data_IF_131769872246
#
_entry.id   IF_131769872246
#
_cell.length_a   1.000
_cell.length_b   1.000
_cell.length_c   1.000
_cell.angle_alpha   90.00
_cell.angle_beta   90.00
_cell.angle_gamma   90.00
#
_symmetry.space_group_name_H-M   'P 1'
#
loop_
_entity.id
_entity.type
_entity.pdbx_description
1 polymer ?
#
# COMPACT_ATOMS: atom_id res chain seq x y z
N UNK A 1 88.10 -0.41 13.89
CA UNK A 1 87.69 -0.98 15.13
C UNK A 1 88.75 -1.76 15.70
N UNK A 2 89.33 -2.39 15.17
CA UNK A 2 90.50 -3.28 15.53
C UNK A 2 91.68 -2.79 16.46
N UNK A 3 91.56 -1.46 16.54
CA UNK A 3 93.08 -0.89 17.59
C UNK A 3 92.04 -0.52 19.35
N UNK A 4 90.50 0.04 18.72
CA UNK A 4 90.26 -0.26 19.87
C UNK A 4 89.74 -1.25 21.24
N UNK A 5 89.99 -2.05 20.44
CA UNK A 5 89.72 -3.36 20.98
C UNK A 5 91.09 -4.17 21.24
N UNK A 6 92.12 -3.84 21.05
CA UNK A 6 93.52 -4.23 21.60
C UNK A 6 94.01 -3.54 22.60
N UNK A 7 93.38 -1.47 22.21
CA UNK A 7 93.22 -0.94 23.54
C UNK A 7 92.54 -1.45 24.84
N UNK A 8 91.13 -2.28 24.49
CA UNK A 8 90.71 -2.62 25.82
C UNK A 8 91.39 -3.93 26.38
N UNK A 9 91.14 -4.30 25.49
CA UNK A 9 92.21 -5.77 25.72
C UNK A 9 93.72 -5.15 26.72
N UNK A 10 94.42 -4.51 26.54
CA UNK A 10 95.74 -4.16 27.42
C UNK A 10 95.41 -3.80 28.15
N UNK A 11 94.08 -2.48 28.63
CA UNK A 11 93.40 -1.71 29.60
C UNK A 11 92.95 -2.81 30.91
N UNK A 12 92.67 -3.86 30.43
CA UNK A 12 91.92 -5.16 31.30
C UNK A 12 92.97 -5.71 31.80
N UNK A 13 93.71 -6.42 30.54
CA UNK A 13 95.30 -7.03 30.73
C UNK A 13 96.15 -6.40 32.54
N UNK A 14 96.24 -5.12 32.30
CA UNK A 14 96.76 -3.97 32.73
C UNK A 14 96.21 -4.15 34.39
N UNK A 15 94.95 -4.10 34.12
CA UNK A 15 93.73 -3.40 35.77
C UNK A 15 94.21 -5.22 36.16
N UNK A 16 93.71 -6.50 35.51
CA UNK A 16 94.04 -7.66 36.22
C UNK A 16 95.56 -8.00 36.99
N UNK A 17 96.42 -7.45 35.95
CA UNK A 17 97.57 -7.62 36.62
C UNK A 17 97.86 -6.52 37.92
N UNK A 18 97.51 -5.60 38.04
CA UNK A 18 97.82 -4.23 38.84
C UNK A 18 96.39 -4.52 40.14
N UNK A 19 95.51 -5.45 39.99
CA UNK A 19 94.08 -6.32 40.86
C UNK A 19 95.22 -7.78 41.29
N UNK A 20 95.54 -8.53 40.58
CA UNK A 20 97.10 -9.12 41.36
C UNK A 20 97.56 -9.01 41.91
N UNK A 21 98.25 -7.96 41.52
CA UNK A 21 99.63 -6.99 43.04
C UNK A 21 99.02 -6.35 43.74
N UNK A 22 97.70 -6.06 43.46
CA UNK A 22 97.00 -5.52 45.33
C UNK A 22 96.43 -6.81 45.91
N UNK A 23 96.10 -7.49 45.67
CA UNK A 23 96.17 -8.83 46.34
C UNK A 23 97.44 -9.35 46.79
N UNK A 24 98.09 -9.63 46.20
CA UNK A 24 99.40 -9.68 46.00
C UNK A 24 99.85 -9.33 47.86
N UNK A 25 100.35 -7.70 47.74
CA UNK A 25 100.01 -6.52 48.88
C UNK A 25 99.86 -6.97 49.77
N UNK A 26 98.31 -6.69 50.16
CA UNK A 26 97.76 -7.32 50.55
C UNK A 26 97.38 -8.45 51.40
N UNK A 27 97.79 -9.48 50.93
CA UNK A 27 98.13 -10.75 51.51
C UNK A 27 99.65 -10.33 52.00
N UNK A 28 100.80 -9.85 51.59
CA UNK A 28 102.14 -9.87 52.18
C UNK A 28 101.69 -8.74 53.72
N UNK A 29 101.03 -7.73 53.86
CA UNK A 29 100.98 -6.96 54.78
C UNK A 29 100.09 -7.82 56.19
N UNK A 30 99.39 -8.86 55.64
CA UNK A 30 98.61 -9.37 56.65
C UNK A 30 98.79 -10.28 57.44
N UNK A 31 100.57 -10.42 57.45
CA UNK A 31 101.22 -11.42 58.18
C UNK A 31 100.83 -12.52 57.95
N UNK A 32 100.31 -13.54 57.36
CA UNK A 32 99.57 -14.98 57.44
C UNK A 32 101.34 -15.00 56.41
N UNK A 33 101.77 -16.55 57.35
CA UNK A 33 102.84 -17.08 56.43
C UNK A 33 101.74 -18.12 55.74
N UNK A 34 101.46 -17.75 54.50
CA UNK A 34 101.13 -18.75 53.43
C UNK A 34 102.02 -18.96 52.40
N UNK A 35 101.89 -20.28 52.49
CA UNK A 35 103.06 -20.92 51.28
C UNK A 35 102.85 -20.61 50.22
N UNK A 36 103.84 -19.87 49.21
CA UNK A 36 103.84 -19.76 47.91
C UNK A 36 103.45 -20.15 47.09
N UNK A 37 103.02 -21.44 47.15
CA UNK A 37 102.38 -22.43 46.39
C UNK A 37 100.57 -22.31 46.11
N UNK A 38 100.46 -21.73 47.68
CA UNK A 38 98.93 -21.38 47.66
C UNK A 38 98.73 -20.13 47.29
N UNK A 39 99.42 -18.87 47.28
CA UNK A 39 98.75 -17.73 46.75
C UNK A 39 99.11 -17.98 44.87
N UNK A 40 100.15 -18.99 44.52
CA UNK A 40 100.29 -19.09 43.10
C UNK A 40 99.15 -19.98 42.62
N UNK A 41 98.22 -20.73 43.52
CA UNK A 41 96.63 -21.53 42.88
C UNK A 41 96.03 -20.58 42.85
N UNK A 42 95.30 -19.67 43.78
CA UNK A 42 94.90 -18.71 43.51
C UNK A 42 94.33 -17.51 42.54
N UNK A 43 95.87 -17.42 42.05
CA UNK A 43 96.04 -16.39 40.81
C UNK A 43 96.10 -17.26 39.74
N UNK A 44 95.89 -18.58 40.15
CA UNK A 44 95.87 -19.11 38.86
C UNK A 44 94.35 -19.07 38.40
N UNK A 45 93.42 -19.71 39.53
CA UNK A 45 91.98 -19.61 39.12
C UNK A 45 91.79 -18.28 39.34
N UNK A 46 91.98 -17.38 39.63
CA UNK A 46 91.99 -16.08 38.97
C UNK A 46 91.68 -15.70 37.43
N UNK A 47 92.86 -15.91 37.02
CA UNK A 47 93.12 -15.66 35.63
C UNK A 47 92.29 -16.43 34.61
N UNK A 48 92.14 -17.81 35.01
CA UNK A 48 91.05 -18.89 34.51
C UNK A 48 89.48 -18.41 34.32
N UNK A 49 89.35 -18.07 35.75
CA UNK A 49 88.09 -17.27 35.67
C UNK A 49 87.42 -15.83 35.06
N UNK A 50 88.51 -15.34 35.47
CA UNK A 50 88.88 -13.66 35.03
C UNK A 50 88.69 -14.08 32.96
N UNK A 51 89.56 -14.91 32.50
CA UNK A 51 89.51 -15.31 31.07
C UNK A 51 88.09 -16.15 30.60
N UNK A 52 87.52 -17.21 31.33
CA UNK A 52 86.32 -17.76 31.29
C UNK A 52 85.22 -16.57 31.03
N UNK A 53 85.51 -15.98 31.86
CA UNK A 53 84.31 -14.84 32.00
C UNK A 53 84.40 -13.37 30.61
N UNK A 54 85.57 -13.60 30.07
CA UNK A 54 86.02 -12.48 29.01
C UNK A 54 85.44 -12.91 28.01
N UNK A 55 85.98 -14.45 28.13
CA UNK A 55 86.02 -14.95 26.69
C UNK A 55 84.68 -15.32 26.43
N UNK A 56 83.39 -15.89 27.32
CA UNK A 56 81.87 -15.73 27.63
C UNK A 56 81.18 -14.52 27.34
N UNK A 57 81.82 -13.00 27.85
CA UNK A 57 81.40 -11.89 27.29
C UNK A 57 82.02 -11.71 26.13
N UNK A 58 82.92 -12.44 25.29
CA UNK A 58 83.17 -12.01 24.03
C UNK A 58 82.60 -12.20 22.85
N UNK A 59 82.44 -14.08 23.52
CA UNK A 59 81.53 -14.83 22.67
C UNK A 59 80.15 -14.65 22.67
N UNK A 60 79.51 -13.78 23.51
CA UNK A 60 78.37 -13.03 23.36
C UNK A 60 78.27 -12.13 22.03
N UNK A 61 77.63 -12.55 20.95
CA UNK A 61 77.91 -12.00 19.68
C UNK A 61 76.96 -10.73 20.29
N UNK A 62 77.45 -9.55 19.98
CA UNK A 62 76.75 -8.17 19.97
C UNK A 62 76.42 -8.01 18.51
N UNK A 63 76.99 -8.62 17.24
CA UNK A 63 76.05 -8.84 16.35
C UNK A 63 74.23 -9.25 16.24
N UNK A 64 74.48 -10.08 16.95
CA UNK A 64 73.53 -11.13 17.33
C UNK A 64 71.97 -9.70 18.09
N UNK A 65 72.55 -8.96 19.18
CA UNK A 65 70.90 -8.45 19.62
C UNK A 65 71.37 -7.01 18.80
N UNK A 66 72.28 -6.85 17.84
CA UNK A 66 71.54 -5.69 17.30
C UNK A 66 71.14 -6.04 15.93
N UNK A 67 71.22 -7.16 15.52
CA UNK A 67 70.12 -7.75 14.90
C UNK A 67 68.90 -7.74 14.75
N UNK A 68 68.86 -8.73 15.77
CA UNK A 68 67.60 -8.71 16.61
C UNK A 68 66.83 -7.55 16.86
N UNK A 69 67.60 -6.32 17.18
CA UNK A 69 66.93 -4.92 17.54
C UNK A 69 66.76 -4.46 16.14
N UNK A 70 67.49 -4.23 14.99
CA UNK A 70 67.01 -3.88 13.59
C UNK A 70 65.54 -4.44 13.18
N UNK A 71 65.81 -5.90 13.45
CA UNK A 71 64.49 -6.58 13.05
C UNK A 71 63.03 -6.26 13.85
N UNK A 72 63.20 -6.16 15.47
CA UNK A 72 62.06 -5.60 15.88
C UNK A 72 61.97 -4.09 15.89
N UNK A 73 62.75 -3.48 15.35
CA UNK A 73 62.45 -1.72 14.60
C UNK A 73 61.93 -1.55 13.60
N UNK A 74 62.13 -2.76 12.48
CA UNK A 74 61.69 -2.70 11.21
C UNK A 74 59.86 -3.27 11.51
N UNK A 75 60.25 -4.40 12.71
CA UNK A 75 58.46 -5.05 13.23
C UNK A 75 57.54 -3.34 13.30
N UNK A 76 58.52 -3.19 14.56
CA UNK A 76 57.93 -1.37 15.17
C UNK A 76 57.29 -0.29 14.29
N UNK A 77 58.17 -0.01 13.14
CA UNK A 77 57.84 0.28 11.94
C UNK A 77 56.83 0.06 10.85
N UNK A 78 56.42 -0.99 11.01
CA UNK A 78 54.82 -1.87 10.24
C UNK A 78 56.06 -2.76 9.21
N UNK A 79 57.66 -2.80 9.23
CA UNK A 79 57.97 -3.49 7.89
C UNK A 79 58.42 -5.11 8.15
N UNK A 80 57.06 -5.29 8.25
CA UNK A 80 57.38 -7.07 8.00
C UNK A 80 57.21 -7.82 7.07
N UNK A 81 58.91 -7.82 6.14
CA UNK A 81 59.53 -8.21 5.74
C UNK A 81 60.33 -9.84 5.99
N UNK A 82 60.22 -10.62 5.88
CA UNK A 82 61.42 -11.94 6.04
C UNK A 82 62.66 -11.67 6.07
N UNK A 83 63.28 -10.62 6.14
CA UNK A 83 64.76 -10.64 6.59
C UNK A 83 65.02 -12.23 6.58
N UNK A 84 66.38 -12.95 5.91
CA UNK A 84 66.93 -13.64 6.09
C UNK A 84 68.21 -12.95 6.67
N UNK A 85 68.60 -12.87 8.39
CA UNK A 85 68.66 -12.93 9.17
C UNK A 85 69.85 -13.85 9.53
N UNK A 86 71.04 -14.40 9.12
CA UNK A 86 72.10 -15.41 9.18
C UNK A 86 72.65 -15.12 10.26
N UNK A 87 71.47 -15.97 11.75
CA UNK A 87 72.33 -15.81 13.13
C UNK A 87 73.37 -17.52 12.95
N UNK A 88 74.88 -17.31 13.86
CA UNK A 88 75.15 -18.58 14.46
C UNK A 88 75.18 -18.93 15.52
N UNK A 89 74.25 -20.24 15.91
CA UNK A 89 74.04 -19.74 17.50
C UNK A 89 73.20 -20.95 17.81
N UNK A 90 72.90 -21.71 18.74
CA UNK A 90 71.93 -22.97 19.05
C UNK A 90 70.58 -22.04 19.60
N UNK A 91 70.77 -20.91 20.84
CA UNK A 91 69.97 -19.79 21.01
C UNK A 91 69.44 -18.96 20.38
N UNK A 92 70.42 -18.25 19.37
CA UNK A 92 70.36 -17.74 18.27
C UNK A 92 69.06 -18.03 17.09
N UNK A 93 69.34 -19.20 16.82
CA UNK A 93 68.33 -19.75 16.20
C UNK A 93 66.53 -19.97 16.64
N UNK A 94 66.93 -20.52 18.31
CA UNK A 94 65.68 -20.60 18.41
C UNK A 94 64.86 -18.93 18.28
N UNK A 95 65.10 -17.89 18.45
CA UNK A 95 64.64 -16.39 18.82
C UNK A 95 64.67 -16.25 17.75
N UNK A 96 65.07 -16.03 16.60
CA UNK A 96 65.09 -16.02 15.28
C UNK A 96 63.72 -16.65 14.74
N UNK A 97 63.65 -18.08 14.61
CA UNK A 97 62.04 -18.68 14.34
C UNK A 97 60.84 -18.47 15.12
N UNK A 98 60.86 -18.09 16.68
CA UNK A 98 60.42 -17.18 17.31
C UNK A 98 59.60 -15.75 16.37
N UNK A 99 60.73 -15.25 16.12
CA UNK A 99 60.39 -13.55 15.53
C UNK A 99 59.74 -14.23 14.24
N UNK A 100 60.67 -14.99 13.26
CA UNK A 100 59.74 -15.33 12.18
C UNK A 100 58.53 -16.22 12.05
N UNK A 101 58.06 -16.71 12.94
CA UNK A 101 56.89 -16.84 13.21
C UNK A 101 55.83 -16.10 14.01
N UNK A 102 55.98 -15.21 14.46
CA UNK A 102 55.79 -13.71 14.86
C UNK A 102 55.19 -12.90 13.71
N UNK A 103 56.62 -12.13 12.74
CA UNK A 103 56.26 -11.33 11.65
C UNK A 103 54.62 -12.58 10.83
N UNK A 104 55.49 -13.57 10.44
CA UNK A 104 54.48 -14.57 9.53
C UNK A 104 52.94 -14.55 10.17
N UNK A 105 52.73 -14.84 11.27
CA UNK A 105 51.09 -14.15 12.20
C UNK A 105 50.87 -12.95 12.07
N UNK A 106 51.63 -12.28 12.14
CA UNK A 106 50.96 -10.78 11.40
C UNK A 106 50.46 -10.39 10.79
N UNK A 107 51.43 -11.27 9.54
CA UNK A 107 51.25 -10.64 7.90
C UNK A 107 49.93 -11.39 7.94
N UNK A 108 49.45 -12.52 8.06
CA UNK A 108 48.78 -13.26 7.71
C UNK A 108 47.47 -12.76 8.48
N UNK A 109 47.47 -12.37 10.08
CA UNK A 109 46.21 -11.32 10.75
C UNK A 109 45.70 -10.30 9.66
N UNK A 110 46.68 -9.47 9.46
CA UNK A 110 46.62 -8.52 8.12
C UNK A 110 46.40 -8.26 7.31
N UNK A 111 46.40 -9.43 6.69
CA UNK A 111 46.21 -10.54 5.72
C UNK A 111 44.29 -10.70 5.59
N UNK A 112 44.19 -10.97 6.10
CA UNK A 112 42.67 -11.13 6.92
C UNK A 112 41.55 -10.19 7.73
N UNK A 113 42.42 -8.81 7.67
CA UNK A 113 41.82 -7.66 8.14
C UNK A 113 41.82 -7.05 6.79
N UNK A 114 42.40 -7.21 5.75
CA UNK A 114 42.54 -6.46 4.46
C UNK A 114 41.28 -7.26 3.63
N UNK A 115 41.33 -8.49 3.59
CA UNK A 115 39.64 -9.07 2.96
C UNK A 115 38.97 -9.17 3.55
N UNK A 116 38.82 -8.87 4.82
CA UNK A 116 37.41 -8.20 5.75
C UNK A 116 36.79 -7.13 5.31
N UNK A 117 38.24 -5.81 5.46
CA UNK A 117 37.42 -4.69 4.68
C UNK A 117 37.27 -4.16 3.26
N UNK A 118 37.47 -5.57 2.21
CA UNK A 118 36.99 -5.91 0.83
C UNK A 118 35.66 -6.43 0.97
N UNK A 119 35.72 -6.93 2.13
CA UNK A 119 33.84 -7.65 2.11
C UNK A 119 32.98 -6.81 2.69
N UNK A 120 33.65 -5.69 3.60
CA UNK A 120 32.71 -4.95 4.61
C UNK A 120 32.42 -3.97 2.98
N UNK A 121 33.40 -3.60 2.19
CA UNK A 121 33.00 -2.11 1.74
C UNK A 121 31.68 -2.69 0.26
N UNK A 122 32.66 -4.24 -0.27
CA UNK A 122 31.06 -4.75 -1.13
C UNK A 122 29.99 -4.39 -0.63
N UNK A 123 29.84 -5.15 0.69
CA UNK A 123 28.63 -5.28 1.69
C UNK A 123 27.86 -3.94 1.51
N UNK A 124 28.49 -2.98 2.17
CA UNK A 124 27.92 -1.63 2.32
C UNK A 124 27.93 -1.13 0.72
N UNK A 125 28.43 -1.21 -0.24
CA UNK A 125 28.31 -1.03 -1.51
C UNK A 125 26.88 -1.45 -2.17
N UNK A 126 26.82 -2.80 -1.90
CA UNK A 126 25.35 -3.51 -2.04
C UNK A 126 24.32 -3.17 -1.45
N UNK A 127 24.51 -2.94 -0.25
CA UNK A 127 23.44 -2.00 0.93
C UNK A 127 22.99 -0.67 -0.01
N UNK A 128 23.66 -0.16 0.26
CA UNK A 128 23.93 1.55 -1.46
C UNK A 128 22.47 0.95 -2.06
N UNK A 129 23.29 0.13 -3.35
CA UNK A 129 22.37 0.29 -4.01
C UNK A 129 20.45 -0.59 -3.76
N UNK A 130 20.21 -1.36 -2.45
CA UNK A 130 19.44 -2.00 -2.36
C UNK A 130 18.30 -0.76 -1.46
N UNK A 131 19.17 0.08 -0.61
CA UNK A 131 18.58 1.65 -0.12
C UNK A 131 18.14 2.40 -1.18
N UNK A 132 18.72 2.53 -2.51
CA UNK A 132 17.59 3.52 -3.26
C UNK A 132 16.82 2.71 -4.07
N UNK A 133 16.76 1.33 -4.61
CA UNK A 133 15.51 0.47 -4.77
C UNK A 133 14.33 0.99 -3.86
N UNK A 134 14.77 0.76 -2.60
CA UNK A 134 13.70 0.71 -1.68
C UNK A 134 13.11 2.53 -1.51
N UNK A 135 14.19 3.73 -1.94
CA UNK A 135 13.47 5.14 -1.87
C UNK A 135 13.03 5.23 -3.16
N UNK A 136 12.85 4.23 -4.07
CA UNK A 136 12.19 4.18 -5.47
C UNK A 136 10.86 3.67 -5.41
N UNK A 137 10.75 2.79 -4.10
CA UNK A 137 9.74 2.12 -3.68
C UNK A 137 8.47 2.71 -2.87
N UNK A 138 9.14 3.20 -1.88
CA UNK A 138 8.74 4.76 -0.94
C UNK A 138 7.90 5.10 -2.24
N UNK A 139 8.87 5.94 -2.71
CA UNK A 139 7.70 7.30 -3.74
C UNK A 139 6.72 6.54 -4.22
N UNK A 140 6.98 5.27 -5.30
CA UNK A 140 6.15 4.80 -6.21
C UNK A 140 4.57 4.19 -4.89
N UNK A 141 4.98 3.81 -3.79
CA UNK A 141 4.19 3.24 -3.07
C UNK A 141 3.23 5.10 -2.83
N UNK A 142 4.08 6.10 -2.45
CA UNK A 142 3.29 7.31 -2.18
C UNK A 142 2.28 8.12 -2.78
N UNK A 143 2.71 7.60 -4.54
CA UNK A 143 2.34 7.99 -5.33
C UNK A 143 0.48 7.06 -5.50
N UNK A 144 0.73 5.89 -5.39
CA UNK A 144 -0.15 4.72 -5.30
C UNK A 144 -1.36 5.46 -4.44
N UNK A 145 -0.84 5.27 -3.39
CA UNK A 145 -1.17 6.08 -2.14
C UNK A 145 -2.14 7.55 -2.90
N UNK A 146 -2.08 8.32 -3.08
CA UNK A 146 -2.38 9.27 -3.62
C UNK A 146 -3.90 9.28 -4.18
N UNK A 147 -3.27 8.45 -5.70
CA UNK A 147 -4.50 8.04 -6.54
C UNK A 147 -5.72 7.59 -5.68
N UNK A 148 -5.35 6.04 -4.37
CA UNK A 148 -6.17 5.59 -3.95
C UNK A 148 -7.18 6.71 -3.51
N UNK A 149 -6.31 7.86 -2.69
CA UNK A 149 -7.03 8.64 -1.89
C UNK A 149 -8.28 9.24 -2.68
N UNK A 150 -7.52 9.80 -3.99
CA UNK A 150 -8.23 10.80 -5.16
C UNK A 150 -9.25 9.76 -5.11
N UNK A 151 -9.32 8.63 -5.59
CA UNK A 151 -10.26 7.43 -6.23
C UNK A 151 -11.63 7.37 -4.93
N UNK A 152 -10.58 7.41 -3.31
CA UNK A 152 -12.08 7.31 -2.16
C UNK A 152 -12.78 8.45 -1.96
N UNK A 153 -12.18 9.72 -2.80
CA UNK A 153 -13.16 10.95 -2.14
C UNK A 153 -13.64 10.75 -3.44
N UNK A 154 -13.60 10.23 -4.77
CA UNK A 154 -14.60 10.29 -5.83
C UNK A 154 -15.69 9.41 -5.48
N UNK A 155 -15.60 8.18 -4.93
CA UNK A 155 -16.43 7.14 -4.56
C UNK A 155 -17.37 7.83 -3.43
N UNK A 156 -16.69 8.57 -2.68
CA UNK A 156 -17.68 9.42 -1.48
C UNK A 156 -18.73 10.15 -2.02
N UNK A 157 -18.46 10.99 -3.00
CA UNK A 157 -18.80 12.34 -4.03
C UNK A 157 -19.98 11.55 -4.99
N UNK A 158 -19.76 10.09 -4.98
CA UNK A 158 -20.91 9.23 -6.41
C UNK A 158 -21.83 8.57 -5.02
N UNK A 159 -21.24 8.01 -4.01
CA UNK A 159 -22.15 7.43 -2.78
C UNK A 159 -23.14 8.41 -2.36
N UNK A 160 -22.86 9.87 -2.08
CA UNK A 160 -23.71 10.84 -1.76
C UNK A 160 -24.68 11.48 -2.66
N UNK A 161 -24.20 11.07 -4.10
CA UNK A 161 -24.91 11.52 -5.08
C UNK A 161 -26.37 10.37 -5.59
N UNK A 162 -25.84 9.32 -5.33
CA UNK A 162 -26.80 8.02 -5.47
C UNK A 162 -27.88 8.41 -3.89
N UNK A 163 -27.00 8.51 -3.09
CA UNK A 163 -28.11 8.97 -1.63
C UNK A 163 -29.12 9.79 -2.36
N UNK A 164 -28.73 11.37 -2.95
CA UNK A 164 -29.87 12.46 -3.17
C UNK A 164 -30.87 11.70 -4.16
N UNK A 165 -30.61 10.92 -5.03
CA UNK A 165 -31.37 10.04 -6.38
C UNK A 165 -32.71 9.35 -5.66
N UNK A 166 -31.91 8.72 -4.41
CA UNK A 166 -32.32 7.80 -4.29
C UNK A 166 -33.94 8.27 -3.34
N UNK A 167 -33.79 9.50 -2.39
CA UNK A 167 -34.06 10.10 -1.91
C UNK A 167 -35.52 10.77 -2.78
N UNK A 168 -34.76 11.37 -3.93
CA UNK A 168 -35.91 12.44 -4.90
C UNK A 168 -36.71 10.62 -5.74
N UNK A 169 -36.67 10.11 -5.87
CA UNK A 169 -36.86 8.47 -6.18
C UNK A 169 -38.30 8.36 -5.16
N UNK A 170 -38.18 8.41 -4.12
CA UNK A 170 -38.71 8.17 -2.91
C UNK A 170 -39.61 8.90 -3.00
N UNK A 171 -39.41 10.42 -2.98
CA UNK A 171 -40.19 11.41 -3.21
C UNK A 171 -41.31 11.68 -4.74
N UNK A 172 -40.70 11.07 -5.67
CA UNK A 172 -41.58 10.80 -6.68
C UNK A 172 -42.67 9.28 -6.60
N UNK A 173 -42.16 8.66 -6.27
CA UNK A 173 -42.99 7.50 -6.09
C UNK A 173 -44.07 7.68 -4.88
N UNK A 174 -43.69 8.62 -4.04
CA UNK A 174 -45.22 9.30 -3.09
C UNK A 174 -45.91 10.17 -3.89
N UNK A 175 -45.59 11.25 -4.37
CA UNK A 175 -46.31 11.69 -5.58
C UNK A 175 -47.27 11.11 -7.10
N UNK A 176 -46.36 10.05 -7.04
CA UNK A 176 -46.95 9.22 -8.01
C UNK A 176 -48.49 8.09 -8.02
N UNK A 177 -47.92 7.93 -6.37
CA UNK A 177 -49.06 7.27 -5.46
C UNK A 177 -50.22 7.78 -5.24
N UNK A 178 -49.99 9.22 -5.19
CA UNK A 178 -51.36 9.63 -4.26
C UNK A 178 -51.89 10.34 -5.88
N UNK A 179 -51.41 10.56 -6.90
CA UNK A 179 -52.18 10.71 -7.99
C UNK A 179 -52.96 9.56 -8.74
N UNK A 180 -52.53 8.07 -8.74
CA UNK A 180 -53.11 7.10 -8.77
C UNK A 180 -53.95 6.51 -8.09
N UNK A 181 -53.88 6.89 -6.60
CA UNK A 181 -55.20 6.98 -5.95
C UNK A 181 -56.45 8.15 -6.64
N UNK A 182 -56.11 8.97 -6.82
CA UNK A 182 -56.99 10.03 -6.90
C UNK A 182 -57.51 9.93 -8.42
N UNK A 183 -56.86 8.76 -9.40
CA UNK A 183 -57.77 8.15 -10.77
C UNK A 183 -57.80 7.10 -10.01
N UNK A 184 -57.89 6.38 -9.24
CA UNK A 184 -58.60 5.31 -9.15
C UNK A 184 -60.02 5.25 -8.39
N UNK A 185 -60.40 6.74 -7.66
CA UNK A 185 -61.29 6.82 -6.73
C UNK A 185 -62.01 7.73 -8.39
N UNK A 186 -61.69 8.27 -9.41
CA UNK A 186 -62.17 8.66 -10.44
C UNK A 186 -62.62 7.72 -11.41
N UNK A 187 -62.28 6.67 -11.22
CA UNK A 187 -62.74 5.51 -12.24
C UNK A 187 -63.94 4.81 -11.36
N UNK A 188 -63.36 4.76 -10.08
CA UNK A 188 -64.17 4.07 -9.24
C UNK A 188 -65.56 4.69 -9.01
N UNK A 189 -65.89 6.46 -9.28
CA UNK A 189 -67.32 7.43 -9.53
C UNK A 189 -67.91 7.31 -10.80
N UNK A 190 -66.97 7.44 -12.02
CA UNK A 190 -67.21 6.99 -13.57
C UNK A 190 -68.18 5.34 -13.34
N UNK A 191 -67.59 4.43 -13.36
CA UNK A 191 -68.29 3.02 -13.11
C UNK A 191 -70.06 3.20 -12.25
N UNK A 192 -69.95 4.13 -11.31
CA UNK A 192 -71.00 4.76 -10.55
C UNK A 192 -72.41 4.59 -11.15
N UNK A 193 -71.64 6.27 -12.30
CA UNK A 193 -72.35 6.86 -13.14
C UNK A 193 -73.07 6.24 -14.14
N UNK A 194 -72.22 5.79 -14.65
CA UNK A 194 -72.34 4.46 -15.83
C UNK A 194 -73.48 3.20 -15.20
N UNK A 195 -73.89 2.99 -14.55
CA UNK A 195 -74.51 2.02 -13.50
C UNK A 195 -75.73 3.01 -12.96
N UNK A 196 -76.04 4.01 -13.00
CA UNK A 196 -76.93 4.98 -12.70
C UNK A 196 -77.44 5.02 -14.14
N UNK A 197 -76.35 5.54 -15.06
CA UNK A 197 -77.25 5.63 -16.32
C UNK A 197 -77.87 4.46 -16.95
N UNK A 198 -77.83 3.00 -16.46
CA UNK A 198 -77.66 1.80 -16.89
C UNK A 198 -79.11 1.71 -16.19
N UNK A 199 -79.72 1.73 -14.78
CA UNK A 199 -81.18 2.03 -14.35
C UNK A 199 -81.59 2.70 -14.73
N UNK A 200 -81.16 3.80 -15.30
CA UNK A 200 -82.27 4.86 -16.07
C UNK A 200 -82.91 4.54 -17.15
N UNK A 201 -81.81 3.76 -17.98
CA UNK A 201 -82.25 3.36 -19.33
C UNK A 201 -82.89 2.21 -19.66
N UNK A 202 -82.95 1.59 -18.36
CA UNK A 202 -83.71 0.47 -18.14
C UNK A 202 -85.52 0.54 -17.70
N UNK A 203 -85.25 1.97 -16.78
CA UNK A 203 -86.66 2.53 -16.37
C UNK A 203 -87.30 2.66 -17.59
N UNK A 204 -86.73 4.07 -18.60
CA UNK A 204 -87.10 4.10 -19.89
C UNK A 204 -87.46 3.75 -20.57
N UNK A 205 -86.88 2.08 -21.14
CA UNK A 205 -87.83 0.65 -21.54
C UNK A 205 -88.70 0.28 -21.13
N UNK A 206 -88.81 0.77 -20.16
CA UNK A 206 -90.17 -0.41 -18.71
C UNK A 206 -91.60 0.94 -19.50
N UNK A 207 -90.73 2.31 -19.25
CA UNK A 207 -91.99 2.90 -19.74
C UNK A 207 -92.33 3.41 -21.36
N UNK A 208 -91.25 2.53 -22.16
CA UNK A 208 -91.39 2.87 -23.62
C UNK A 208 -92.60 1.37 -23.50
N UNK A 209 -92.25 0.18 -23.42
CA UNK A 209 -93.49 -0.57 -23.33
C UNK A 209 -94.44 -0.57 -22.59
N UNK A 210 -94.69 0.16 -21.50
CA UNK A 210 -95.84 0.57 -21.77
C UNK A 210 -96.93 1.53 -21.95
N UNK A 211 -95.95 2.26 -22.91
CA UNK A 211 -96.79 3.43 -24.03
C UNK A 211 -96.89 2.16 -25.47
N UNK A 212 -96.33 1.75 -25.62
CA UNK A 212 -96.54 0.64 -27.04
C UNK A 212 -97.60 -0.21 -26.79
N UNK A 213 -97.49 -0.86 -25.36
CA UNK A 213 -99.05 -1.07 -24.81
C UNK A 213 -100.29 -0.32 -25.30
N UNK A 214 -100.40 0.75 -24.32
CA UNK A 214 -101.33 1.84 -24.54
C UNK A 214 -101.97 2.08 -25.78
N UNK A 215 -100.45 1.97 -26.81
CA UNK A 215 -100.86 2.33 -28.66
C UNK A 215 -101.61 1.35 -28.96
N UNK A 216 -101.38 -0.16 -28.89
CA UNK A 216 -101.88 -1.25 -29.55
C UNK A 216 -103.28 -1.36 -28.84
N UNK A 217 -103.47 -0.85 -27.72
CA UNK A 217 -104.56 -0.84 -27.20
C UNK A 217 -106.10 0.32 -27.49
N UNK A 218 -105.23 1.24 -27.99
CA UNK A 218 -105.98 2.49 -28.64
C UNK A 218 -105.91 2.05 -30.01
N UNK A 219 -105.04 1.81 -30.64
CA UNK A 219 -105.57 0.53 -32.40
C UNK A 219 -106.52 -0.13 -32.23
N UNK A 220 -106.47 -0.91 -31.20
CA UNK A 220 -107.82 -1.95 -31.03
C UNK A 220 -109.21 -1.08 -30.68
N UNK A 221 -109.28 -0.21 -30.04
CA UNK A 221 -110.49 0.55 -29.98
C UNK A 221 -110.71 1.52 -31.06
N UNK A 222 -109.50 1.96 -31.63
CA UNK A 222 -110.01 2.52 -33.08
C UNK A 222 -110.57 1.40 -33.91
N UNK A 223 -110.21 0.24 -34.44
CA UNK A 223 -110.54 -0.61 -35.06
C UNK A 223 -111.99 -1.13 -34.30
N UNK A 224 -112.02 -1.25 -33.49
CA UNK A 224 -113.69 -1.44 -32.81
C UNK A 224 -114.61 -0.26 -33.22
N UNK A 225 -114.24 1.03 -32.81
CA UNK A 225 -115.02 2.10 -33.44
C UNK A 225 -115.22 2.24 -34.77
N UNK A 226 -113.64 1.96 -35.66
CA UNK A 226 -114.47 2.23 -36.99
C UNK A 226 -115.10 1.19 -37.61
N UNK A 227 -115.27 -0.37 -37.42
CA UNK A 227 -116.05 -1.44 -37.51
C UNK A 227 -117.64 -1.10 -36.76
N UNK A 228 -117.93 0.09 -35.74
CA UNK A 228 -119.23 0.27 -35.52
C UNK A 228 -119.35 1.84 -36.51
N UNK A 229 -118.88 2.10 -36.84
CA UNK A 229 -118.95 3.68 -37.75
C UNK A 229 -119.39 2.93 -39.03
N UNK A 230 -118.94 1.95 -39.29
CA UNK A 230 -119.59 1.42 -40.67
C UNK A 230 -120.41 0.57 -41.05
N UNK A 231 -121.01 -0.11 -39.33
CA UNK A 231 -122.38 -0.46 -39.05
C UNK A 231 -123.52 0.32 -39.06
N UNK A 232 -123.18 1.85 -38.57
CA UNK A 232 -123.80 2.84 -38.43
C UNK A 232 -124.46 3.45 -40.10
N UNK A 233 -123.69 2.83 -41.01
CA UNK A 233 -124.25 3.60 -42.31
C UNK A 233 -123.95 4.83 -42.28
N UNK A 234 -124.56 5.97 -43.14
CA UNK A 234 -124.37 7.12 -43.58
C UNK A 234 -124.72 8.07 -42.31
N UNK A 235 -124.74 8.02 -41.03
CA UNK A 235 -124.91 8.44 -40.06
C UNK A 235 -123.71 8.47 -38.71
N UNK A 236 -122.97 7.41 -39.55
CA UNK A 236 -121.22 6.77 -38.94
C UNK A 236 -120.61 7.15 -39.43
N UNK A 237 -120.66 8.02 -41.03
CA UNK A 237 -119.16 8.40 -41.64
C UNK A 237 -118.26 9.59 -40.89
N UNK A 238 -118.85 10.14 -40.11
CA UNK A 238 -118.07 11.41 -39.36
C UNK A 238 -116.76 10.49 -38.44
N UNK A 239 -118.17 9.38 -37.64
CA UNK A 239 -117.12 8.61 -36.61
C UNK A 239 -115.79 8.12 -37.45
N UNK A 240 -116.27 7.58 -38.09
CA UNK A 240 -115.36 6.74 -39.32
C UNK A 240 -113.64 7.20 -39.66
N UNK A 241 -113.99 8.36 -40.05
CA UNK A 241 -112.95 9.25 -40.21
C UNK A 241 -112.15 9.67 -39.35
N UNK A 242 -112.38 10.07 -37.80
CA UNK A 242 -111.99 9.90 -36.50
C UNK A 242 -111.05 8.92 -36.36
N UNK A 243 -112.23 7.31 -36.35
CA UNK A 243 -111.51 6.59 -35.76
C UNK A 243 -110.66 5.98 -36.64
N UNK A 244 -110.42 6.10 -37.90
CA UNK A 244 -109.33 6.16 -38.72
C UNK A 244 -108.27 6.54 -38.21
N UNK A 245 -108.34 7.74 -38.24
CA UNK A 245 -107.48 8.98 -37.48
C UNK A 245 -106.71 8.69 -36.57
N UNK A 246 -107.70 8.65 -35.27
CA UNK A 246 -106.98 8.03 -33.97
C UNK A 246 -106.39 6.04 -34.16
N UNK A 247 -106.58 5.59 -34.93
CA UNK A 247 -105.59 4.80 -35.83
C UNK A 247 -104.19 4.62 -35.95
N UNK A 248 -104.03 5.56 -37.11
CA UNK A 248 -102.97 6.09 -37.52
C UNK A 248 -101.89 6.89 -36.38
N UNK A 249 -102.94 7.24 -35.80
CA UNK A 249 -101.97 8.16 -34.62
C UNK A 249 -101.37 7.23 -33.73
N UNK A 250 -101.83 5.88 -33.03
CA UNK A 250 -101.71 4.98 -32.53
C UNK A 250 -100.67 4.32 -33.35
N UNK A 251 -101.08 3.80 -34.59
CA UNK A 251 -99.64 2.75 -35.31
C UNK A 251 -98.50 3.89 -35.57
N UNK A 252 -98.64 5.34 -35.31
CA UNK A 252 -97.59 6.02 -35.68
C UNK A 252 -96.89 5.72 -34.33
N UNK A 253 -97.36 6.28 -33.14
CA UNK A 253 -96.78 6.34 -31.73
C UNK A 253 -96.44 4.87 -31.46
N UNK A 254 -96.65 3.58 -31.53
CA UNK A 254 -95.75 2.32 -31.81
C UNK A 254 -94.62 2.30 -32.43
N UNK A 255 -94.82 2.90 -33.65
CA UNK A 255 -93.82 3.09 -34.40
C UNK A 255 -92.03 3.86 -34.09
N UNK A 256 -92.90 5.18 -33.20
CA UNK A 256 -91.76 5.87 -32.75
C UNK A 256 -91.65 5.33 -31.39
N UNK A 257 -92.32 4.81 -30.58
CA UNK A 257 -91.56 3.94 -29.36
C UNK A 257 -90.47 2.85 -29.87
N UNK A 258 -91.11 1.80 -30.49
CA UNK A 258 -90.22 1.03 -31.05
C UNK A 258 -88.84 1.40 -31.39
N UNK A 259 -88.49 2.59 -32.02
CA UNK A 259 -87.19 3.64 -32.61
C UNK A 259 -86.53 4.01 -30.83
N UNK A 260 -87.59 4.32 -29.87
CA UNK A 260 -87.29 4.62 -28.79
C UNK A 260 -86.94 3.60 -27.88
N UNK A 261 -87.15 2.11 -27.80
CA UNK A 261 -86.82 1.09 -27.38
C UNK A 261 -85.14 0.17 -27.94
N UNK A 262 -85.42 -0.01 -29.28
CA UNK A 262 -84.27 0.06 -30.15
C UNK A 262 -82.65 1.00 -29.54
N UNK A 263 -83.45 2.81 -29.68
CA UNK A 263 -81.99 3.45 -29.29
C UNK A 263 -81.45 3.18 -27.84
N UNK A 264 -82.70 3.23 -26.71
CA UNK A 264 -82.14 2.88 -25.35
C UNK A 264 -81.56 1.23 -25.02
N UNK A 265 -81.99 0.11 -26.00
CA UNK A 265 -80.78 -0.95 -26.17
C UNK A 265 -79.61 -0.86 -26.27
N UNK A 266 -79.73 0.31 -27.23
CA UNK A 266 -78.08 0.14 -27.83
C UNK A 266 -77.13 1.23 -26.94
N UNK A 267 -78.31 1.78 -25.91
CA UNK A 267 -77.30 2.77 -25.15
C UNK A 267 -77.07 1.70 -23.76
N UNK A 268 -77.89 1.06 -23.28
CA UNK A 268 -77.57 -0.38 -22.42
C UNK A 268 -76.33 -0.98 -22.54
N UNK A 269 -76.36 -1.18 -23.85
CA UNK A 269 -75.02 -2.09 -24.70
C UNK A 269 -73.78 -1.11 -24.12
N UNK A 270 -73.73 0.01 -24.50
CA UNK A 270 -72.97 1.21 -24.99
C UNK A 270 -72.15 1.30 -23.92
N UNK A 271 -73.39 1.55 -22.52
CA UNK A 271 -72.76 2.05 -21.17
C UNK A 271 -72.52 0.43 -20.36
N UNK A 272 -72.82 -0.37 -20.40
CA UNK A 272 -72.55 -2.09 -20.20
C UNK A 272 -70.75 -2.32 -21.00
N UNK A 273 -70.50 -2.11 -22.09
CA UNK A 273 -69.19 -1.84 -22.80
C UNK A 273 -68.12 -1.13 -21.77
N UNK A 274 -68.88 0.51 -21.83
CA UNK A 274 -67.78 1.32 -20.83
C UNK A 274 -67.63 1.04 -19.39
N UNK A 275 -68.76 -0.05 -18.85
CA UNK A 275 -68.46 -0.45 -17.47
C UNK A 275 -67.26 -1.56 -17.25
N UNK A 276 -67.30 -2.23 -18.09
CA UNK A 276 -66.07 -3.64 -18.48
C UNK A 276 -64.70 -2.46 -19.32
N UNK A 277 -64.58 -1.63 -19.88
CA UNK A 277 -63.21 -0.80 -20.25
C UNK A 277 -63.22 0.05 -18.61
N UNK A 278 -63.87 0.38 -18.17
CA UNK A 278 -63.15 0.93 -16.65
C UNK A 278 -63.40 0.13 -15.53
N UNK A 279 -63.88 -1.55 -16.27
CA UNK A 279 -63.22 -2.24 -14.93
C UNK A 279 -61.58 -2.78 -15.41
N UNK A 280 -61.30 -2.54 -16.39
CA UNK A 280 -60.16 -3.39 -16.91
C UNK A 280 -59.23 -2.00 -16.83
N UNK A 281 -59.30 -0.50 -16.89
CA UNK A 281 -58.61 0.71 -16.34
C UNK A 281 -58.11 0.36 -14.92
N UNK A 282 -59.33 0.14 -13.91
CA UNK A 282 -59.22 -0.37 -12.78
C UNK A 282 -58.07 -0.71 -12.45
N UNK A 283 -58.19 -2.30 -12.86
CA UNK A 283 -57.49 -3.54 -12.72
C UNK A 283 -55.97 -3.18 -12.95
N UNK A 284 -55.37 -2.17 -14.55
CA UNK A 284 -54.44 -1.98 -14.76
C UNK A 284 -53.86 -0.86 -13.95
N UNK A 285 -54.71 0.36 -12.92
CA UNK A 285 -54.01 0.96 -11.90
C UNK A 285 -53.48 0.53 -10.88
N UNK A 286 -54.40 -0.55 -10.10
CA UNK A 286 -53.82 -1.60 -9.38
C UNK A 286 -52.87 -2.46 -9.56
N UNK A 287 -52.38 -2.60 -10.22
CA UNK A 287 -50.80 -3.12 -11.08
C UNK A 287 -49.94 -2.09 -11.44
N UNK A 288 -50.05 -0.92 -11.80
CA UNK A 288 -49.47 0.51 -11.35
C UNK A 288 -48.78 0.62 -9.99
N UNK A 289 -49.74 0.15 -8.51
CA UNK A 289 -50.29 0.70 -7.45
C UNK A 289 -48.72 -0.36 -6.58
N UNK A 290 -49.14 -1.61 -7.25
CA UNK A 290 -47.83 -2.44 -7.24
C UNK A 290 -46.79 -2.25 -7.58
N UNK A 291 -46.64 -1.81 -8.98
CA UNK A 291 -45.39 -1.75 -9.27
C UNK A 291 -44.29 -0.66 -8.47
N UNK A 292 -45.31 0.67 -8.03
CA UNK A 292 -44.65 1.76 -7.46
C UNK A 292 -44.51 0.91 -6.16
N UNK A 293 -45.26 0.49 -4.96
CA UNK A 293 -44.98 -0.27 -3.80
C UNK A 293 -43.41 -1.15 -4.00
N UNK A 294 -43.12 -1.88 -5.40
CA UNK A 294 -41.86 -2.58 -5.20
C UNK A 294 -40.62 -1.88 -5.70
N UNK A 295 -41.36 -0.50 -6.57
CA UNK A 295 -39.86 0.42 -6.58
C UNK A 295 -39.54 0.95 -5.67
N UNK A 296 -40.88 1.46 -4.83
CA UNK A 296 -40.40 2.19 -3.33
C UNK A 296 -39.23 1.25 -2.37
N UNK A 297 -39.88 0.02 -2.06
CA UNK A 297 -38.93 -1.50 -1.44
C UNK A 297 -37.56 -0.64 -1.91
N UNK A 298 -37.26 -1.17 -3.70
CA UNK A 298 -35.82 -1.28 -4.17
C UNK A 298 -35.00 -0.29 -3.81
N UNK A 299 -35.84 1.31 -3.58
CA UNK A 299 -35.33 2.26 -3.45
C UNK A 299 -34.22 2.52 -2.00
N UNK A 300 -35.41 1.76 -0.69
CA UNK A 300 -35.22 1.69 0.05
C UNK A 300 -33.68 0.91 0.49
N UNK A 301 -33.97 -0.68 -0.13
CA UNK A 301 -32.59 -0.99 -0.30
C UNK A 301 -31.23 -0.70 -0.81
N UNK A 302 -31.62 0.30 -1.83
CA UNK A 302 -30.71 1.26 -2.33
C UNK A 302 -30.06 2.30 -1.14
N UNK A 303 -30.96 2.70 -0.42
CA UNK A 303 -30.41 3.61 0.42
C UNK A 303 -29.61 2.95 1.93
N UNK A 304 -30.33 1.89 1.88
CA UNK A 304 -29.46 1.09 3.22
C UNK A 304 -28.18 0.93 2.48
N UNK A 305 -28.08 0.23 1.23
CA UNK A 305 -26.99 -0.30 0.56
C UNK A 305 -25.59 1.10 0.82
N UNK A 306 -26.00 1.86 0.36
CA UNK A 306 -25.28 3.32 0.30
C UNK A 306 -24.58 3.51 1.60
N UNK A 307 -25.40 3.67 2.26
CA UNK A 307 -25.52 3.69 3.69
C UNK A 307 -24.18 2.85 4.40
N UNK A 308 -24.34 1.87 4.12
CA UNK A 308 -23.12 0.93 4.26
C UNK A 308 -21.59 1.27 3.35
N UNK A 309 -22.41 1.61 2.26
CA UNK A 309 -20.91 1.96 1.77
C UNK A 309 -20.10 3.07 2.16
N UNK A 310 -20.88 4.27 2.01
CA UNK A 310 -20.28 5.34 2.85
C UNK A 310 -19.90 4.72 4.18
N UNK A 311 -19.98 3.98 5.16
CA UNK A 311 -19.04 3.61 6.15
C UNK A 311 -18.41 2.69 5.59
N UNK A 312 -18.32 1.66 4.71
CA UNK A 312 -16.90 0.88 4.39
C UNK A 312 -15.76 2.07 3.68
N UNK A 313 -16.12 3.17 2.85
CA UNK A 313 -15.60 3.71 2.46
C UNK A 313 -14.56 4.57 3.08
N UNK A 314 -15.16 5.09 4.40
CA UNK A 314 -14.42 5.92 5.59
C UNK A 314 -13.83 4.99 6.28
N UNK A 315 -13.98 3.35 6.41
CA UNK A 315 -12.94 2.83 7.19
C UNK A 315 -11.74 2.28 6.15
N UNK A 316 -12.19 2.52 4.66
CA UNK A 316 -10.62 2.13 4.09
C UNK A 316 -10.07 3.61 3.88
N UNK A 317 -10.19 4.54 4.30
CA UNK A 317 -9.62 6.01 4.06
C UNK A 317 -9.20 5.69 5.68
N UNK A 318 -9.21 5.39 6.68
CA UNK A 318 -8.36 5.23 7.49
C UNK A 318 -7.69 4.26 7.42
N UNK A 319 -7.62 3.14 6.95
CA UNK A 319 -6.69 2.23 6.67
C UNK A 319 -5.47 2.81 5.77
N UNK A 320 -6.02 3.31 4.87
CA UNK A 320 -5.09 4.62 3.92
C UNK A 320 -4.42 5.42 4.73
N UNK A 321 -4.65 6.11 5.66
CA UNK A 321 -4.16 6.85 6.50
C UNK A 321 -2.72 5.73 7.30
N UNK A 322 -2.84 5.21 7.66
CA UNK A 322 -2.22 4.12 8.50
C UNK A 322 -1.21 3.48 7.58
N UNK A 323 -1.66 3.22 6.68
CA UNK A 323 -0.68 2.98 5.20
C UNK A 323 0.85 4.18 5.14
N UNK A 324 -0.16 5.20 4.68
CA UNK A 324 0.63 6.19 4.38
C UNK A 324 1.63 7.00 5.68
N UNK A 325 1.44 6.35 7.01
CA UNK A 325 2.22 6.10 8.38
C UNK A 325 3.47 5.53 8.02
N UNK A 326 3.01 4.27 7.74
CA UNK A 326 4.03 3.12 7.30
C UNK A 326 4.72 3.71 6.46
N UNK A 327 4.95 4.14 5.41
CA UNK A 327 5.63 4.60 4.01
C UNK A 327 6.14 5.94 4.69
N UNK A 328 6.00 6.79 5.67
CA UNK A 328 6.81 7.82 6.49
C UNK A 328 7.67 7.00 7.24
N UNK A 329 7.32 6.00 7.95
CA UNK A 329 8.49 5.19 9.13
C UNK A 329 9.65 4.91 8.02
N UNK A 330 8.72 3.75 6.63
CA UNK A 330 9.77 3.26 5.96
C UNK A 330 10.86 4.27 5.43
N UNK A 331 10.40 5.75 5.68
CA UNK A 331 11.35 6.46 4.76
C UNK A 331 12.41 7.03 5.82
N UNK A 332 11.84 6.94 7.28
CA UNK A 332 13.33 7.55 8.20
C UNK A 332 13.81 5.99 8.64
N UNK A 333 13.19 5.15 8.20
CA UNK A 333 14.18 3.79 8.34
C UNK A 333 15.49 3.73 7.41
N UNK A 334 14.89 4.19 5.84
CA UNK A 334 15.83 4.09 5.07
C UNK A 334 17.05 5.35 5.50
N UNK A 335 16.41 6.41 5.80
CA UNK A 335 17.60 7.20 6.33
C UNK A 335 18.58 6.84 7.13
N UNK A 336 18.16 6.01 8.29
CA UNK A 336 18.82 5.62 9.48
C UNK A 336 19.88 4.23 8.79
N UNK A 337 19.62 3.54 7.82
CA UNK A 337 20.11 2.67 7.10
C UNK A 337 21.01 3.01 6.20
N UNK A 338 20.89 4.15 5.52
CA UNK A 338 21.80 4.86 4.95
C UNK A 338 23.07 5.55 5.90
N UNK A 339 22.64 6.34 6.90
CA UNK A 339 23.69 6.74 7.78
C UNK A 339 24.01 5.59 8.33
N UNK A 340 24.19 4.58 8.33
CA UNK A 340 24.37 3.37 8.83
C UNK A 340 25.71 2.52 7.98
N UNK A 341 25.06 2.55 6.59
CA UNK A 341 25.87 1.82 5.45
C UNK A 341 27.31 3.26 5.23
N UNK A 342 26.87 4.74 5.71
CA UNK A 342 28.08 5.59 5.46
C UNK A 342 29.20 5.53 6.52
N UNK A 343 28.67 5.16 7.97
CA UNK A 343 29.56 4.67 8.92
C UNK A 343 30.47 3.24 8.78
N UNK A 344 29.47 2.36 8.21
CA UNK A 344 30.32 1.43 7.76
C UNK A 344 31.57 1.52 6.61
N UNK A 345 31.16 2.07 5.52
CA UNK A 345 32.50 2.73 5.03
C UNK A 345 33.61 3.56 5.34
N UNK A 346 33.26 4.34 6.47
CA UNK A 346 34.10 5.43 6.80
C UNK A 346 34.91 4.38 8.25
N UNK A 347 34.33 3.19 8.79
CA UNK A 347 35.00 2.30 9.63
C UNK A 347 36.23 1.56 8.69
N UNK A 348 35.57 1.20 7.30
CA UNK A 348 36.04 0.31 6.73
C UNK A 348 37.63 0.78 6.07
N UNK A 349 37.12 1.86 5.58
CA UNK A 349 38.26 2.82 5.32
C UNK A 349 39.64 3.57 6.58
N UNK A 350 39.41 3.16 7.64
CA UNK A 350 40.14 3.49 8.80
C UNK A 350 40.65 2.20 8.75
N UNK A 351 40.09 1.07 9.15
CA UNK A 351 40.67 -0.32 8.90
C UNK A 351 41.70 -0.76 7.81
N UNK A 352 41.29 -0.02 6.47
CA UNK A 352 42.36 -0.29 5.13
C UNK A 352 43.61 0.89 5.59
N UNK A 353 43.24 2.17 6.34
CA UNK A 353 44.51 2.97 6.02
C UNK A 353 45.19 2.15 7.09
N UNK A 354 44.69 1.88 8.68
CA UNK A 354 45.89 0.80 9.43
C UNK A 354 46.75 -0.29 8.61
N UNK A 355 45.46 -1.11 8.27
CA UNK A 355 46.50 -2.70 7.60
C UNK A 355 47.23 -1.87 6.29
N UNK A 356 47.23 -1.12 5.38
CA UNK A 356 48.53 -0.62 4.57
C UNK A 356 49.81 0.31 5.15
N UNK A 357 49.22 0.84 6.82
CA UNK A 357 50.49 1.31 7.24
C UNK A 357 51.86 0.22 7.27
N UNK A 358 51.38 -0.80 7.61
CA UNK A 358 52.30 -1.60 7.56
C UNK A 358 52.63 -2.45 5.87
N UNK A 359 54.06 -2.71 5.64
CA UNK A 359 54.71 -2.83 4.94
C UNK A 359 55.14 -4.23 4.99
N UNK A 360 54.31 -5.26 4.09
CA UNK A 360 54.30 -6.65 3.97
C UNK A 360 55.60 -7.03 2.59
N UNK A 361 56.03 -8.07 2.56
CA UNK A 361 56.61 -8.76 1.24
C UNK A 361 55.52 -8.64 0.56
N UNK A 362 55.55 -8.63 -0.80
CA UNK A 362 54.74 -9.18 -1.73
C UNK A 362 54.61 -10.39 -1.92
N UNK A 363 53.91 -11.15 -2.17
CA UNK A 363 53.62 -12.89 -2.36
C UNK A 363 52.45 -13.13 -3.16
N UNK A 364 53.12 -12.93 -4.61
CA UNK A 364 52.47 -13.19 -5.75
C UNK A 364 51.98 -15.12 -5.25
N UNK A 365 50.36 -14.81 -4.63
CA UNK A 365 49.52 -15.60 -5.44
C UNK A 365 48.52 -15.64 -3.74
N UNK A 366 47.27 -15.06 -4.38
CA UNK A 366 46.07 -14.70 -3.93
C UNK A 366 44.71 -14.41 -5.05
N UNK A 367 44.49 -14.87 -6.31
CA UNK A 367 43.46 -14.67 -7.43
C UNK A 367 42.21 -15.47 -6.55
N UNK A 368 42.22 -15.94 -5.69
CA UNK A 368 40.86 -17.22 -5.43
C UNK A 368 40.27 -17.23 -4.50
N UNK A 369 40.41 -16.01 -3.40
CA UNK A 369 39.19 -15.76 -2.28
C UNK A 369 38.55 -14.24 -2.68
N UNK A 370 37.94 -14.25 -3.53
CA UNK A 370 36.84 -13.40 -3.41
C UNK A 370 35.56 -14.01 -3.74
N UNK A 371 34.61 -14.41 -2.90
CA UNK A 371 33.51 -15.05 -2.68
C UNK A 371 32.49 -13.97 -3.26
N UNK A 372 32.29 -13.97 -4.20
CA UNK A 372 30.76 -12.96 -4.59
C UNK A 372 30.79 -11.86 -5.51
N UNK A 373 32.61 -11.64 -6.57
CA UNK A 373 31.81 -10.76 -7.12
C UNK A 373 32.15 -11.27 -8.73
N UNK A 374 31.39 -12.29 -9.03
CA UNK A 374 31.32 -12.28 -10.61
C UNK A 374 30.84 -10.98 -11.59
N UNK A 375 30.03 -9.95 -11.22
CA UNK A 375 29.12 -9.33 -11.51
C UNK A 375 29.90 -7.46 -11.50
N UNK A 376 31.08 -6.96 -11.12
CA UNK A 376 30.81 -5.07 -10.91
C UNK A 376 32.17 -4.52 -11.55
N UNK A 377 32.55 -4.77 -12.41
CA UNK A 377 33.28 -4.08 -13.10
C UNK A 377 32.92 -3.10 -14.46
N UNK A 378 32.27 -2.14 -13.96
CA UNK A 378 31.56 -1.48 -14.26
C UNK A 378 31.20 -0.32 -13.70
N UNK A 379 31.38 0.63 -12.44
CA UNK A 379 30.99 1.98 -13.05
C UNK A 379 31.82 2.89 -12.32
N UNK A 380 31.88 4.05 -12.92
CA UNK A 380 33.49 5.08 -12.02
C UNK A 380 32.70 5.90 -10.99
N UNK A 381 33.70 6.12 -10.35
CA UNK A 381 33.76 7.23 -9.30
C UNK A 381 32.60 8.20 -9.83
N UNK A 382 31.63 8.27 -9.24
CA UNK A 382 30.37 9.72 -9.36
C UNK A 382 30.68 9.74 -7.71
N UNK A 383 30.80 10.76 -7.79
CA UNK A 383 31.07 11.73 -6.60
C UNK A 383 29.48 11.84 -6.06
N UNK A 384 29.06 11.36 -4.68
CA UNK A 384 27.89 11.14 -4.33
C UNK A 384 27.55 12.45 -3.93
N UNK A 385 26.61 12.96 -4.58
CA UNK A 385 25.70 14.26 -4.44
C UNK A 385 24.26 13.45 -3.74
N UNK A 386 24.35 13.45 -2.60
CA UNK A 386 23.15 12.25 -2.28
C UNK A 386 22.43 13.62 -0.84
N UNK A 387 23.03 14.90 -0.96
CA UNK A 387 22.48 15.44 0.11
C UNK A 387 21.29 17.37 -0.32
N UNK A 388 20.47 16.65 -1.85
CA UNK A 388 20.13 18.06 -2.07
C UNK A 388 18.72 17.69 -1.98
N UNK A 389 18.29 16.57 -2.39
CA UNK A 389 16.93 15.98 -2.48
C UNK A 389 15.88 15.52 -1.47
N UNK A 390 16.55 15.12 -0.24
CA UNK A 390 15.84 14.38 0.90
C UNK A 390 15.09 16.20 1.38
N UNK A 391 16.11 17.74 1.88
CA UNK A 391 16.00 18.50 2.87
C UNK A 391 14.72 19.25 2.20
N UNK A 392 14.03 19.54 1.11
CA UNK A 392 12.38 19.78 0.64
C UNK A 392 11.12 19.32 1.52
N UNK A 393 11.89 19.16 2.87
CA UNK A 393 10.22 18.76 3.85
C UNK A 393 10.20 20.48 3.00
N UNK A 394 8.76 21.03 2.09
CA UNK A 394 8.02 22.17 1.42
C UNK A 394 6.84 21.80 2.34
N UNK A 395 6.63 22.24 3.63
CA UNK A 395 5.85 22.51 4.41
C UNK A 395 4.70 22.42 3.62
N UNK A 396 3.63 21.12 3.40
CA UNK A 396 2.39 21.42 2.45
C UNK A 396 1.51 21.66 3.48
N UNK A 397 1.19 23.54 3.66
CA UNK A 397 0.39 24.06 4.33
C UNK A 397 -0.92 23.27 3.67
N UNK A 398 -1.08 22.58 5.22
CA UNK A 398 -2.78 21.97 4.51
C UNK A 398 -3.87 22.84 5.20
N UNK A 399 -3.64 24.08 5.04
CA UNK A 399 -4.87 24.97 5.37
C UNK A 399 -5.37 26.13 4.44
N UNK A 400 -4.62 25.85 2.99
CA UNK A 400 -5.36 26.80 2.26
C UNK A 400 -5.85 26.10 1.20
N UNK A 401 -6.72 26.74 -0.07
CA UNK A 401 -7.75 26.24 -0.58
C UNK A 401 -8.51 24.95 -0.72
N UNK A 402 -9.50 25.18 -0.27
CA UNK A 402 -10.68 24.49 -0.68
C UNK A 402 -11.45 26.04 -1.05
N UNK A 403 -10.83 25.80 -2.66
CA UNK A 403 -11.75 26.64 -3.23
C UNK A 403 -13.06 25.99 -3.90
N UNK A 404 -14.08 26.16 -3.69
CA UNK A 404 -15.46 25.82 -3.90
C UNK A 404 -16.31 26.05 -4.89
N UNK A 405 -15.33 25.54 -6.02
CA UNK A 405 -15.77 26.18 -7.52
C UNK A 405 -15.90 25.17 -8.60
N UNK A 406 -16.06 24.07 -8.32
CA UNK A 406 -16.55 23.07 -9.50
C UNK A 406 -17.94 23.35 -10.20
N UNK A 407 -17.75 23.83 -11.36
CA UNK A 407 -18.82 24.50 -12.02
C UNK A 407 -19.87 23.49 -12.31
N UNK A 408 -20.98 23.14 -12.01
CA UNK A 408 -21.35 22.21 -12.21
C UNK A 408 -22.70 22.74 -13.56
N UNK A 409 -21.67 22.69 -14.81
CA UNK A 409 -22.47 22.43 -15.95
C UNK A 409 -21.91 21.56 -16.53
N UNK A 410 -22.98 20.85 -17.95
CA UNK A 410 -23.07 19.76 -18.48
C UNK A 410 -23.27 18.39 -18.23
N UNK A 411 -24.15 18.23 -17.00
CA UNK A 411 -24.86 16.92 -17.13
C UNK A 411 -26.52 17.58 -17.29
N UNK A 412 -26.55 16.99 -18.35
CA UNK A 412 -28.23 17.27 -18.76
C UNK A 412 -28.67 15.94 -20.16
N UNK A 413 -29.25 15.03 -20.04
CA UNK A 413 -29.28 14.11 -21.71
C UNK A 413 -30.46 14.75 -22.25
N UNK A 414 -30.35 14.89 -23.68
CA UNK A 414 -31.53 15.30 -24.53
C UNK A 414 -32.55 13.83 -24.20
#
# INVERSE_FOLDING_TARGET
>A
MRDIHQIKLLIFIIAAIIFSLLISSILFLSGIEINIIVVALILGVSIIFVTTLYLTIYLVDKNFLKEINEALEKVGKGELTSGKISFEGAFAIKIRKNLDSFIDFLSDTLKKIEFSVLDINGNASTLSMFSENISERIANERDTINEITKSMTELKAIADSIKEYATIAKDLSVKNRERIFNSTESIKNLIQSMNEISESSSSINEVAKFIAEVADETNLLALNASIEASRAGAEGAGFSIVASEIRNLAENSSSAIKKITDTVDRLIKSVSKGVNFSNEANEALNDIITGINDTAKTIEEIDSKITTQTQVTGQIYDEIENVNKLVIQNSELLIEMLTSIQNLSKQSDILKEIASSFKKEHQDDMSNHIFGVENFTSTENKDFEFSKNIGTSKNIDTTKEIDSSIEIKDIVPR
#
